data_IF_357305541599
#
_entry.id   IF_357305541599
#
_cell.length_a   1.000
_cell.length_b   1.000
_cell.length_c   1.000
_cell.angle_alpha   90.00
_cell.angle_beta   90.00
_cell.angle_gamma   90.00
#
_symmetry.space_group_name_H-M   'P 1'
#
loop_
_entity.id
_entity.type
_entity.pdbx_description
1 polymer ?
#
# COMPACT_ATOMS: atom_id res chain seq x y z
N UNK A 1 0.60 11.84 -7.82
CA UNK A 1 1.44 11.01 -6.79
C UNK A 1 0.69 10.67 -5.53
N UNK A 2 1.17 9.24 -5.16
CA UNK A 2 0.36 8.57 -3.81
C UNK A 2 0.66 9.45 -2.71
N UNK A 3 0.34 9.64 -1.69
CA UNK A 3 0.43 10.89 -0.48
C UNK A 3 -0.36 10.48 0.64
N UNK A 4 0.48 10.27 1.24
CA UNK A 4 0.01 10.32 3.30
C UNK A 4 0.57 11.85 4.11
N UNK A 5 -0.19 11.57 5.41
CA UNK A 5 0.57 12.69 6.42
C UNK A 5 -0.12 12.08 7.87
N UNK A 6 0.38 12.92 8.66
CA UNK A 6 -0.04 12.37 10.39
C UNK A 6 -1.74 12.62 10.36
N UNK A 7 -2.29 11.91 11.00
CA UNK A 7 -3.83 11.78 10.97
C UNK A 7 -3.86 13.29 11.72
N UNK A 8 -4.56 14.10 11.23
CA UNK A 8 -5.12 15.30 12.10
C UNK A 8 -6.54 15.20 12.74
N UNK A 9 -7.08 16.14 13.48
CA UNK A 9 -8.28 16.56 13.42
C UNK A 9 -9.39 16.79 12.29
N UNK A 10 -8.32 17.56 10.99
CA UNK A 10 -8.99 17.87 10.03
C UNK A 10 -8.64 16.92 8.52
N UNK A 11 -7.24 16.18 9.00
CA UNK A 11 -7.40 15.21 7.92
C UNK A 11 -6.94 13.86 8.39
N UNK A 12 -7.90 13.01 7.99
CA UNK A 12 -8.21 11.49 8.36
C UNK A 12 -9.37 10.91 7.79
N UNK A 13 -9.37 9.44 7.24
CA UNK A 13 -9.60 8.68 6.10
C UNK A 13 -11.47 8.56 7.08
N UNK A 14 -12.03 8.73 5.55
CA UNK A 14 -13.81 9.21 6.09
C UNK A 14 -14.43 8.03 6.72
N UNK A 15 -14.09 6.98 6.77
CA UNK A 15 -14.54 5.61 7.51
C UNK A 15 -14.04 5.28 8.39
N UNK A 16 -12.39 4.96 8.42
CA UNK A 16 -11.84 4.09 9.62
C UNK A 16 -11.23 5.02 10.44
N UNK A 17 -11.21 6.52 10.14
CA UNK A 17 -10.91 7.35 11.05
C UNK A 17 -9.15 7.33 10.98
N UNK A 18 -8.66 6.73 10.57
CA UNK A 18 -7.34 6.42 10.45
C UNK A 18 -6.95 7.51 9.72
N UNK A 19 -5.47 6.82 9.42
CA UNK A 19 -4.73 7.65 8.62
C UNK A 19 -4.95 7.66 6.64
N UNK A 20 -5.15 9.19 6.51
CA UNK A 20 -5.51 8.93 5.13
C UNK A 20 -4.53 8.80 4.49
N UNK A 21 -5.30 8.26 2.92
CA UNK A 21 -3.80 8.04 1.70
C UNK A 21 -4.42 8.57 0.54
N UNK A 22 -4.05 9.79 0.21
CA UNK A 22 -4.71 10.75 -1.16
C UNK A 22 -3.70 10.65 -2.01
N UNK A 23 -4.33 11.53 -3.26
CA UNK A 23 -3.03 11.95 -4.29
C UNK A 23 -3.07 12.82 -4.90
N UNK A 24 -1.69 13.66 -4.70
CA UNK A 24 -1.36 15.05 -5.38
C UNK A 24 -0.72 14.78 -6.44
N UNK A 25 -0.79 16.26 -6.85
CA UNK A 25 0.22 16.54 -8.19
C UNK A 25 1.84 17.01 -7.37
N UNK A 26 1.91 17.03 -6.39
CA UNK A 26 2.99 17.83 -6.09
C UNK A 26 4.32 16.43 -5.71
N UNK A 27 5.11 16.95 -5.85
CA UNK A 27 6.18 15.73 -5.36
C UNK A 27 6.85 16.56 -3.97
N UNK A 28 6.84 15.60 -2.87
CA UNK A 28 7.08 16.31 -1.93
C UNK A 28 7.69 14.25 -0.80
N UNK A 29 8.37 15.06 0.32
CA UNK A 29 8.26 13.79 1.25
C UNK A 29 7.30 13.20 1.62
N UNK A 30 5.97 13.60 1.46
CA UNK A 30 4.75 12.83 1.73
C UNK A 30 4.19 11.94 0.65
N UNK A 31 5.25 11.92 -0.14
CA UNK A 31 5.19 11.45 -1.67
C UNK A 31 5.98 10.24 -1.56
N UNK A 32 6.86 9.76 -0.81
CA UNK A 32 7.77 8.89 -0.93
C UNK A 32 7.77 7.72 -0.02
N UNK A 33 7.36 6.93 -0.60
CA UNK A 33 6.75 4.84 -0.08
C UNK A 33 8.66 4.38 -0.87
N UNK A 34 8.49 3.77 0.47
CA UNK A 34 9.27 2.55 0.54
C UNK A 34 8.83 1.03 0.31
N UNK A 35 9.14 0.26 -0.93
CA UNK A 35 9.00 -1.43 -0.71
C UNK A 35 9.91 -1.90 0.75
N UNK A 36 9.51 -3.00 1.37
CA UNK A 36 10.23 -3.69 1.99
C UNK A 36 10.03 -4.89 1.97
N UNK A 37 10.57 -5.46 2.15
CA UNK A 37 10.29 -7.53 2.18
C UNK A 37 9.51 -7.84 3.08
N UNK A 38 8.68 -8.86 2.77
CA UNK A 38 7.55 -8.84 3.62
C UNK A 38 7.75 -9.53 5.10
N UNK A 39 8.75 -10.72 5.15
CA UNK A 39 9.27 -11.04 6.15
C UNK A 39 10.26 -10.15 6.92
N UNK A 40 9.48 -9.56 8.41
CA UNK A 40 10.51 -8.50 9.14
C UNK A 40 11.94 -8.58 9.36
N UNK A 41 12.48 -10.17 9.49
CA UNK A 41 13.41 -10.50 9.98
C UNK A 41 14.53 -10.64 8.93
N UNK A 42 14.02 -11.13 7.75
CA UNK A 42 15.02 -10.65 6.35
C UNK A 42 15.23 -9.54 5.46
N UNK A 43 14.56 -8.57 6.23
CA UNK A 43 14.37 -6.86 5.68
C UNK A 43 15.83 -6.46 5.83
N UNK A 44 16.81 -6.80 6.16
CA UNK A 44 18.25 -6.60 6.12
C UNK A 44 19.18 -7.35 5.07
N UNK A 45 18.71 -8.66 5.26
CA UNK A 45 19.32 -8.98 4.16
C UNK A 45 19.03 -9.20 2.72
N UNK A 46 17.92 -8.43 2.77
CA UNK A 46 17.25 -8.51 1.45
C UNK A 46 17.43 -6.52 0.65
N UNK A 47 18.05 -5.89 1.85
CA UNK A 47 18.42 -4.51 1.38
C UNK A 47 19.26 -3.82 0.52
N UNK A 48 18.67 -3.39 -0.58
CA UNK A 48 18.97 -2.77 -1.63
C UNK A 48 18.97 -4.26 -3.03
N UNK A 49 18.32 -5.09 -2.24
CA UNK A 49 17.74 -6.22 -3.83
C UNK A 49 16.38 -5.21 -4.49
N UNK A 50 16.61 -6.34 -5.90
CA UNK A 50 15.46 -5.69 -6.76
C UNK A 50 14.05 -6.15 -5.86
N UNK A 51 13.13 -5.38 -6.17
CA UNK A 51 12.13 -5.97 -5.81
C UNK A 51 11.43 -6.97 -6.55
N UNK A 52 11.21 -7.87 -6.27
CA UNK A 52 10.36 -8.97 -7.04
C UNK A 52 8.86 -8.94 -7.56
N UNK A 53 8.33 -8.58 -8.70
CA UNK A 53 7.22 -8.92 -9.21
C UNK A 53 6.39 -10.14 -8.79
N UNK A 54 4.98 -9.85 -8.76
CA UNK A 54 4.16 -10.62 -8.42
C UNK A 54 4.74 -11.51 -7.08
N UNK A 55 5.72 -10.90 -6.25
CA UNK A 55 5.56 -11.53 -4.85
C UNK A 55 4.79 -10.33 -4.00
N UNK A 56 4.48 -11.13 -2.52
CA UNK A 56 3.96 -10.15 -1.73
C UNK A 56 5.34 -8.98 -1.02
N UNK A 57 4.92 -8.13 -0.53
CA UNK A 57 5.56 -6.87 -0.10
C UNK A 57 4.79 -6.17 0.96
N UNK A 58 5.48 -5.55 1.78
CA UNK A 58 4.98 -4.21 2.48
C UNK A 58 5.35 -2.47 1.62
N UNK A 59 4.51 -1.70 1.76
CA UNK A 59 4.91 -0.49 1.09
C UNK A 59 4.76 0.21 2.37
N UNK A 60 5.72 1.00 2.47
CA UNK A 60 5.54 1.97 3.60
C UNK A 60 5.92 3.14 3.63
N UNK A 61 5.41 4.34 3.97
CA UNK A 61 5.45 5.41 3.88
C UNK A 61 6.56 6.19 4.67
N UNK A 62 7.53 6.60 3.93
CA UNK A 62 8.82 7.00 4.12
C UNK A 62 8.30 8.15 5.52
N UNK A 63 8.03 9.35 5.39
CA UNK A 63 7.80 10.26 6.41
C UNK A 63 6.80 10.04 7.44
N UNK A 64 5.79 8.87 8.22
CA UNK A 64 5.27 8.56 9.08
C UNK A 64 5.49 7.36 9.35
N UNK A 65 6.56 6.33 8.46
CA UNK A 65 6.80 4.94 8.73
C UNK A 65 5.83 4.15 9.64
N UNK A 66 4.49 4.27 8.34
CA UNK A 66 3.38 3.98 8.71
C UNK A 66 3.11 2.91 7.05
N UNK A 67 2.10 1.56 7.14
CA UNK A 67 2.43 0.64 6.02
C UNK A 67 0.89 0.98 5.27
N UNK A 68 0.88 0.94 4.20
CA UNK A 68 -0.41 1.25 2.86
C UNK A 68 -1.20 0.20 3.76
N UNK A 69 -2.49 -0.05 3.38
CA UNK A 69 -3.35 -0.71 4.15
C UNK A 69 -4.70 -0.82 3.63
N UNK A 70 -5.40 -1.66 3.47
CA UNK A 70 -6.93 -2.02 3.18
C UNK A 70 -7.58 -2.82 4.00
N UNK A 71 -8.26 -2.14 4.96
CA UNK A 71 -9.23 -2.70 6.07
C UNK A 71 -10.16 -2.95 5.51
N UNK A 72 -10.30 -4.32 5.08
CA UNK A 72 -11.54 -5.13 3.82
C UNK A 72 -13.10 -4.53 4.69
N UNK A 73 -13.28 -4.20 6.31
CA UNK A 73 -14.66 -3.82 6.66
C UNK A 73 -15.10 -2.27 6.01
N UNK A 74 -14.21 -1.36 5.84
CA UNK A 74 -14.37 -0.19 5.50
C UNK A 74 -14.99 -0.11 4.09
N UNK A 75 -15.77 0.44 3.72
CA UNK A 75 -15.99 0.84 2.05
C UNK A 75 -17.16 1.95 1.71
N UNK A 76 -16.65 2.22 0.35
CA UNK A 76 -17.61 3.34 -0.38
C UNK A 76 -17.91 2.74 -1.43
N UNK A 77 -19.57 3.71 -2.08
CA UNK A 77 -19.77 3.38 -3.26
C UNK A 77 -19.11 4.50 -3.86
N UNK A 78 -18.68 4.13 -4.98
CA UNK A 78 -18.44 5.47 -6.35
C UNK A 78 -19.00 5.07 -7.17
N UNK A 79 -18.74 5.46 -8.25
CA UNK A 79 -19.55 5.59 -9.51
C UNK A 79 -18.36 4.18 -10.16
N UNK A 80 -17.80 3.76 -9.77
CA UNK A 80 -16.87 2.22 -10.13
C UNK A 80 -17.66 1.16 -9.48
N UNK A 81 -18.50 1.19 -8.46
CA UNK A 81 -19.28 0.07 -7.67
C UNK A 81 -18.68 0.30 -6.44
N UNK A 82 -18.25 -0.76 -5.67
CA UNK A 82 -18.21 -0.69 -3.78
C UNK A 82 -16.34 -0.73 -3.69
N UNK A 83 -16.03 0.17 -3.68
CA UNK A 83 -14.27 0.35 -3.64
C UNK A 83 -14.27 0.31 -1.84
N UNK A 84 -12.86 -0.66 -1.61
CA UNK A 84 -12.43 -0.16 -0.15
C UNK A 84 -11.55 0.84 0.12
N UNK A 85 -11.83 1.10 1.56
CA UNK A 85 -10.60 2.71 1.88
C UNK A 85 -9.93 2.12 1.81
N UNK A 86 -8.60 2.69 1.43
CA UNK A 86 -7.16 2.68 1.41
C UNK A 86 -6.65 3.69 2.47
N UNK A 87 -5.64 3.37 3.38
CA UNK A 87 -5.05 3.89 4.68
C UNK A 87 -3.81 3.79 4.83
N UNK A 88 -3.13 4.56 5.37
CA UNK A 88 -1.79 4.20 6.23
C UNK A 88 -1.80 3.98 7.75
N UNK A 89 -1.94 2.83 7.58
CA UNK A 89 -1.47 2.16 9.17
C UNK A 89 -1.17 0.50 8.72
N UNK A 90 -0.13 0.22 9.95
CA UNK A 90 0.02 -1.06 10.29
C UNK A 90 -0.45 -1.77 11.36
N UNK A 91 -0.31 -2.88 10.85
CA UNK A 91 -1.72 -3.69 11.98
C UNK A 91 -0.53 -4.54 11.72
N UNK A 92 -0.70 -5.43 13.19
CA UNK A 92 0.31 -5.86 13.68
C UNK A 92 0.14 -7.21 14.65
N UNK A 93 0.44 -8.68 14.17
CA UNK A 93 0.11 -9.77 14.41
C UNK A 93 0.93 -9.57 16.41
N UNK A 94 0.39 -11.14 16.89
CA UNK A 94 1.49 -11.28 18.39
C UNK A 94 2.62 -11.32 18.36
N UNK A 95 3.47 -11.36 17.16
CA UNK A 95 4.60 -11.76 16.91
C UNK A 95 5.34 -10.09 15.95
N UNK A 96 4.08 -9.24 16.25
CA UNK A 96 4.89 -7.96 15.69
C UNK A 96 5.15 -8.00 14.14
N UNK A 97 4.75 -8.80 13.50
CA UNK A 97 4.64 -9.01 12.09
C UNK A 97 3.68 -8.48 11.62
N UNK A 98 3.57 -7.26 10.57
CA UNK A 98 2.77 -7.05 9.69
C UNK A 98 1.53 -7.86 9.11
N UNK A 99 0.38 -7.74 9.15
CA UNK A 99 -1.00 -8.55 8.97
C UNK A 99 -1.52 -8.26 7.33
N UNK A 100 -2.29 -9.29 7.27
CA UNK A 100 -2.78 -9.46 5.43
C UNK A 100 -3.37 -8.34 5.01
N UNK A 101 -3.80 -7.58 5.53
CA UNK A 101 -4.40 -6.08 5.13
C UNK A 101 -2.90 -5.08 5.06
N UNK A 102 -2.04 -5.32 5.16
CA UNK A 102 -0.97 -4.68 4.81
C UNK A 102 0.06 -5.10 3.34
N UNK A 103 -0.55 -6.17 2.72
CA UNK A 103 0.20 -7.02 1.70
C UNK A 103 -0.01 -6.40 0.64
N UNK A 104 0.72 -6.60 -0.24
CA UNK A 104 0.89 -5.65 -1.84
C UNK A 104 1.75 -6.77 -2.40
N UNK A 105 1.06 -6.52 -3.82
CA UNK A 105 1.88 -7.83 -4.72
C UNK A 105 1.60 -6.52 -6.03
N UNK A 106 3.07 -5.89 -6.37
CA UNK A 106 3.68 -5.18 -7.05
C UNK A 106 3.59 -6.42 -9.11
N UNK A 107 2.38 -6.45 -9.73
CA UNK A 107 1.90 -7.43 -10.48
C UNK A 107 2.51 -5.79 -11.99
N UNK A 108 3.34 -7.28 -12.43
CA UNK A 108 4.11 -6.39 -14.04
C UNK A 108 3.46 -7.16 -14.84
N UNK A 109 2.80 -6.53 -16.14
CA UNK A 109 2.66 -6.93 -17.41
C UNK A 109 4.07 -7.58 -18.12
N UNK A 110 3.41 -8.59 -18.75
CA UNK A 110 4.20 -9.49 -19.89
C UNK A 110 5.11 -8.32 -20.63
N UNK A 111 5.81 -8.34 -20.68
CA UNK A 111 6.42 -6.99 -22.22
C UNK A 111 6.31 -7.75 -23.86
N UNK A 112 6.06 -9.35 -24.05
CA UNK A 112 5.93 -10.10 -25.00
C UNK A 112 4.77 -9.22 -25.28
N UNK A 113 3.53 -9.17 -24.69
CA UNK A 113 1.98 -9.26 -24.81
C UNK A 113 2.05 -7.76 -25.15
N UNK A 114 1.96 -6.94 -26.60
CA UNK A 114 1.86 -5.77 -26.78
C UNK A 114 0.13 -5.13 -26.71
N UNK A 115 -0.63 -6.24 -25.89
CA UNK A 115 -2.02 -5.82 -26.04
C UNK A 115 -2.58 -6.51 -24.36
N UNK A 116 -1.42 -7.29 -23.85
CA UNK A 116 -2.30 -7.60 -22.42
C UNK A 116 -2.41 -6.12 -21.20
N UNK A 117 -3.35 -5.78 -20.95
CA UNK A 117 -3.06 -5.38 -19.60
C UNK A 117 -3.09 -5.81 -18.27
N UNK A 118 -2.79 -5.35 -17.39
CA UNK A 118 -3.12 -6.05 -15.75
C UNK A 118 -4.38 -6.36 -15.71
N UNK A 119 -5.26 -6.11 -16.05
CA UNK A 119 -6.50 -6.18 -16.34
C UNK A 119 -6.92 -7.87 -16.64
N UNK A 120 -6.70 -8.03 -17.50
CA UNK A 120 -7.02 -9.27 -18.48
C UNK A 120 -6.53 -10.31 -17.92
N UNK A 121 -5.96 -10.48 -16.46
CA UNK A 121 -4.85 -11.85 -15.91
C UNK A 121 -6.10 -12.53 -15.41
N UNK A 122 -6.75 -13.87 -15.27
CA UNK A 122 -7.30 -14.78 -14.76
C UNK A 122 -6.95 -14.89 -13.17
N UNK A 123 -8.17 -14.81 -12.36
CA UNK A 123 -8.53 -14.98 -10.86
C UNK A 123 -7.75 -15.77 -10.37
#
# INVERSE_FOLDING_TARGET
YLASDHKSFVRFAKKSHLQQVFLTDELSYLTCWQAAFLDPQLRLEHEGFPVPANSEIIITHCHTNRSLAVPRNFWTRSCFGKEHEVICHTYLDSHKAEEDKNYWVIVTGNPSDENSTMLDRPN
#
